data_IF_233567029630
#
_entry.id   IF_233567029630
#
_cell.length_a   1.000
_cell.length_b   1.000
_cell.length_c   1.000
_cell.angle_alpha   90.00
_cell.angle_beta   90.00
_cell.angle_gamma   90.00
#
_symmetry.space_group_name_H-M   'P 1'
#
loop_
_entity.id
_entity.type
_entity.pdbx_description
1 polymer ?
#
# COMPACT_ATOMS: atom_id res chain seq x y z
N UNK A 1 -10.35 -10.05 -14.87
CA UNK A 1 -9.04 -9.19 -14.74
C UNK A 1 -8.68 -9.75 -13.26
N UNK A 2 -7.21 -10.54 -13.31
CA UNK A 2 -6.39 -11.33 -12.32
C UNK A 2 -6.65 -9.94 -11.23
N UNK A 3 -7.15 -10.07 -9.94
CA UNK A 3 -6.59 -9.58 -8.80
C UNK A 3 -5.05 -9.59 -8.45
N UNK A 4 -5.17 -7.56 -7.69
CA UNK A 4 -3.48 -7.39 -7.59
C UNK A 4 -2.65 -8.34 -7.20
N UNK A 5 -2.96 -8.55 -6.05
CA UNK A 5 -2.43 -9.91 -4.81
C UNK A 5 -1.88 -10.87 -5.34
N UNK A 6 -2.68 -11.95 -6.60
CA UNK A 6 -2.44 -12.48 -6.70
C UNK A 6 -1.29 -12.61 -7.74
N UNK A 7 -1.51 -11.18 -8.49
CA UNK A 7 -0.47 -11.10 -9.84
C UNK A 7 0.61 -10.64 -9.14
N UNK A 8 1.15 -10.34 -7.76
CA UNK A 8 1.98 -10.28 -7.66
C UNK A 8 2.40 -11.24 -6.63
N UNK A 9 1.29 -12.20 -5.86
CA UNK A 9 1.52 -13.06 -5.20
C UNK A 9 2.72 -14.08 -5.45
N UNK A 10 3.51 -14.67 -6.77
CA UNK A 10 4.21 -15.16 -7.33
C UNK A 10 5.55 -14.80 -7.25
N UNK A 11 5.72 -13.68 -7.10
CA UNK A 11 7.16 -12.84 -7.00
C UNK A 11 8.25 -13.26 -5.98
N UNK A 12 9.32 -13.88 -5.95
CA UNK A 12 10.04 -14.27 -5.48
C UNK A 12 11.33 -13.71 -5.11
N UNK A 13 11.42 -12.35 -6.07
CA UNK A 13 12.65 -10.99 -6.38
C UNK A 13 12.40 -10.19 -5.17
N UNK A 14 12.81 -9.69 -4.32
CA UNK A 14 12.74 -8.78 -3.38
C UNK A 14 14.04 -7.40 -3.90
N UNK A 15 13.74 -5.93 -3.78
CA UNK A 15 12.16 -5.62 -3.54
C UNK A 15 11.43 -5.65 -4.92
N UNK A 16 10.01 -5.58 -4.56
CA UNK A 16 9.09 -5.84 -5.71
C UNK A 16 9.09 -4.38 -6.66
N UNK A 17 9.05 -3.98 -7.72
CA UNK A 17 9.49 -2.41 -7.92
C UNK A 17 7.81 -1.76 -7.79
N UNK A 18 8.04 -0.30 -7.13
CA UNK A 18 6.95 0.44 -7.64
C UNK A 18 6.52 0.71 -8.55
N UNK A 19 6.97 0.80 -9.58
CA UNK A 19 6.66 1.11 -11.27
C UNK A 19 5.88 -0.19 -11.94
N UNK A 20 6.22 -1.34 -11.06
CA UNK A 20 5.40 -2.65 -11.61
C UNK A 20 3.68 -2.45 -11.15
N UNK A 21 4.25 -1.75 -10.07
CA UNK A 21 2.27 -1.49 -8.87
C UNK A 21 1.91 -0.58 -10.32
N UNK A 22 2.38 0.83 -10.59
CA UNK A 22 1.98 1.69 -11.01
C UNK A 22 1.53 1.07 -12.52
N UNK A 23 2.25 0.70 -13.58
CA UNK A 23 2.13 0.10 -14.70
C UNK A 23 0.56 -0.62 -14.48
N UNK A 24 0.95 -1.46 -13.24
CA UNK A 24 -0.54 -2.29 -13.14
C UNK A 24 -1.96 -1.59 -12.89
N UNK A 25 -1.96 -0.73 -12.32
CA UNK A 25 -2.50 0.38 -12.06
C UNK A 25 -2.95 0.95 -13.09
N UNK A 26 -2.11 1.96 -13.84
CA UNK A 26 -2.64 2.56 -15.51
C UNK A 26 -3.50 1.45 -16.19
N UNK A 27 -2.79 -0.12 -15.88
CA UNK A 27 -3.64 -0.87 -17.46
C UNK A 27 -4.94 -0.87 -16.44
N UNK A 28 -5.15 -0.77 -15.66
CA UNK A 28 -6.74 -0.74 -14.69
C UNK A 28 -7.59 0.06 -15.14
N UNK A 29 -7.17 1.18 -14.92
CA UNK A 29 -7.81 2.59 -15.45
C UNK A 29 -7.46 3.53 -16.53
N UNK A 30 -8.14 3.15 -17.75
CA UNK A 30 -8.52 3.67 -18.93
C UNK A 30 -8.09 4.96 -18.51
N UNK A 31 -7.49 6.02 -19.48
CA UNK A 31 -7.38 7.44 -19.86
C UNK A 31 -6.80 8.08 -18.47
N UNK A 32 -6.40 7.20 -17.85
CA UNK A 32 -5.85 8.15 -16.24
C UNK A 32 -4.58 8.79 -16.44
N UNK A 33 -4.12 9.41 -15.37
CA UNK A 33 -2.92 10.11 -14.89
C UNK A 33 -2.19 10.19 -13.54
N UNK A 34 -0.98 9.07 -12.98
CA UNK A 34 -0.71 9.09 -11.93
C UNK A 34 0.70 9.91 -11.88
N UNK A 35 0.39 11.12 -11.19
CA UNK A 35 1.46 12.11 -10.46
C UNK A 35 1.69 12.16 -8.70
N UNK A 36 2.78 12.04 -8.62
CA UNK A 36 3.59 12.21 -7.54
C UNK A 36 4.20 13.44 -6.64
N UNK A 37 3.40 13.73 -5.54
CA UNK A 37 3.15 15.40 -5.31
C UNK A 37 4.03 15.43 -3.92
N UNK A 38 5.72 16.03 -3.74
CA UNK A 38 5.62 16.09 -2.60
C UNK A 38 5.28 17.40 -1.81
N UNK A 39 4.40 17.05 -0.69
CA UNK A 39 4.17 18.21 0.08
C UNK A 39 5.09 18.38 1.33
N UNK A 40 5.87 19.82 1.43
CA UNK A 40 6.37 20.12 2.94
C UNK A 40 5.32 20.44 4.16
N UNK A 41 4.57 20.84 4.15
CA UNK A 41 3.55 21.07 4.91
C UNK A 41 2.70 19.71 5.21
N UNK A 42 2.61 18.63 5.06
CA UNK A 42 2.08 17.62 4.84
C UNK A 42 3.28 16.64 5.91
N UNK A 43 3.14 16.69 6.97
CA UNK A 43 3.54 16.40 7.99
C UNK A 43 3.47 14.41 8.47
N UNK A 44 4.87 14.07 8.68
CA UNK A 44 4.83 12.44 8.94
C UNK A 44 4.04 12.30 9.81
N UNK A 45 4.38 12.69 11.35
CA UNK A 45 3.42 12.94 12.54
C UNK A 45 2.02 12.52 12.17
N UNK A 46 1.02 13.09 11.23
CA UNK A 46 0.13 13.23 10.74
C UNK A 46 -0.41 12.39 10.21
N UNK A 47 -0.07 12.23 9.02
CA UNK A 47 -0.22 11.53 7.94
C UNK A 47 0.84 11.79 7.13
N UNK A 48 1.40 10.43 6.42
CA UNK A 48 1.97 9.96 5.46
C UNK A 48 2.28 10.10 3.85
N UNK A 49 0.63 10.02 3.46
CA UNK A 49 0.42 10.24 2.17
C UNK A 49 -1.04 10.41 2.13
N UNK A 50 -1.65 10.72 0.99
CA UNK A 50 -2.65 10.27 0.64
C UNK A 50 -2.86 10.60 -0.74
N UNK A 51 -4.57 10.24 -1.51
CA UNK A 51 -5.01 10.31 -2.72
C UNK A 51 -5.52 11.28 -2.90
N UNK A 52 -5.50 11.81 -3.88
CA UNK A 52 -6.58 13.20 -4.39
C UNK A 52 -6.80 12.97 -5.52
N UNK A 53 -7.65 12.72 -5.98
CA UNK A 53 -8.46 11.98 -7.66
C UNK A 53 -9.34 13.30 -8.53
N UNK A 54 -8.98 14.16 -9.28
CA UNK A 54 -10.03 15.21 -9.71
C UNK A 54 -10.16 14.78 -11.44
N UNK A 55 -10.97 15.33 -11.64
CA UNK A 55 -11.25 15.30 -13.38
C UNK A 55 -10.42 17.04 -14.12
N UNK A 56 -9.32 16.66 -14.71
CA UNK A 56 -9.14 17.92 -15.68
C UNK A 56 -9.80 17.99 -17.08
N UNK A 57 -9.80 18.79 -17.53
CA UNK A 57 -10.03 18.89 -19.11
C UNK A 57 -8.47 19.58 -20.19
N UNK A 58 -8.05 18.96 -20.80
CA UNK A 58 -6.76 19.40 -21.23
C UNK A 58 -7.20 19.77 -22.43
N UNK A 59 -6.26 20.55 -23.37
CA UNK A 59 -6.43 20.75 -24.45
C UNK A 59 -7.11 19.83 -25.64
N UNK A 60 -7.69 20.93 -26.35
CA UNK A 60 -8.57 19.91 -27.74
C UNK A 60 -9.70 19.54 -27.01
N UNK A 61 -10.30 19.69 -25.46
CA UNK A 61 -10.93 18.91 -24.93
C UNK A 61 -10.66 17.04 -24.47
N UNK A 62 -9.51 17.05 -24.00
CA UNK A 62 -9.77 15.76 -23.52
C UNK A 62 -9.96 15.62 -22.52
N UNK A 63 -10.93 14.79 -21.46
CA UNK A 63 -11.30 14.42 -20.29
C UNK A 63 -9.97 13.93 -19.94
N UNK A 64 -9.18 14.04 -18.96
CA UNK A 64 -8.49 13.23 -18.09
C UNK A 64 -8.75 12.52 -16.24
N UNK A 65 -8.38 11.40 -16.19
CA UNK A 65 -8.80 11.39 -14.54
C UNK A 65 -7.33 11.58 -13.67
N UNK A 66 -7.08 12.54 -13.62
CA UNK A 66 -5.65 12.38 -12.39
C UNK A 66 -5.78 12.32 -11.09
N UNK A 67 -4.83 11.50 -10.83
CA UNK A 67 -4.66 10.34 -9.63
C UNK A 67 -3.06 11.55 -8.63
N UNK A 68 -3.03 12.56 -8.07
CA UNK A 68 -2.45 13.07 -7.35
C UNK A 68 -2.13 12.26 -6.12
N UNK A 69 -0.89 11.42 -5.87
CA UNK A 69 -0.58 10.53 -4.92
C UNK A 69 0.16 11.80 -4.08
N UNK A 70 -0.04 12.73 -3.05
CA UNK A 70 0.25 13.81 -1.93
C UNK A 70 1.75 12.80 -1.27
N UNK A 71 2.49 12.95 -0.72
CA UNK A 71 2.76 12.52 0.37
C UNK A 71 4.32 13.69 1.06
N UNK A 72 4.39 13.12 2.34
CA UNK A 72 5.29 13.93 2.96
C UNK A 72 7.16 14.03 2.71
N UNK A 73 7.64 14.97 2.74
CA UNK A 73 9.05 15.34 2.97
C UNK A 73 9.71 14.41 3.49
N UNK A 74 9.19 14.32 4.77
CA UNK A 74 9.85 13.61 6.14
C UNK A 74 9.78 11.97 6.19
N UNK A 75 9.05 11.63 5.29
CA UNK A 75 9.35 10.21 5.01
C UNK A 75 10.97 9.56 4.47
N UNK A 76 11.16 8.32 5.34
CA UNK A 76 12.21 7.43 4.75
C UNK A 76 12.03 6.90 3.46
N UNK A 77 12.78 6.79 2.71
CA UNK A 77 12.43 5.94 1.38
C UNK A 77 11.55 4.48 1.45
N UNK A 78 11.85 3.86 2.35
CA UNK A 78 11.06 2.61 2.72
C UNK A 78 9.80 3.33 3.37
N UNK A 79 9.71 4.38 3.95
CA UNK A 79 8.41 4.45 4.25
C UNK A 79 7.63 4.95 3.26
N UNK A 80 8.41 5.83 2.07
CA UNK A 80 7.63 6.75 0.91
C UNK A 80 7.37 5.48 0.00
N UNK A 81 8.29 4.38 0.18
CA UNK A 81 7.70 3.01 -1.03
C UNK A 81 6.41 2.37 -0.24
N UNK A 82 6.19 2.54 1.10
CA UNK A 82 5.23 1.65 1.43
C UNK A 82 3.84 2.88 1.32
N UNK A 83 4.30 4.02 2.19
CA UNK A 83 3.10 5.00 1.86
C UNK A 83 2.21 5.07 0.77
N UNK A 84 3.57 5.39 -0.74
CA UNK A 84 2.80 5.24 -2.46
C UNK A 84 2.00 3.89 -2.63
N UNK A 85 2.76 3.01 -2.48
CA UNK A 85 2.10 1.31 -2.73
C UNK A 85 0.49 1.19 -1.87
N UNK A 86 0.57 2.27 -1.06
CA UNK A 86 -0.90 2.45 -0.26
C UNK A 86 -1.90 2.89 -1.05
N UNK A 87 -0.83 4.09 -1.73
CA UNK A 87 -2.67 5.35 -2.24
C UNK A 87 -2.53 4.47 -3.33
N UNK A 88 -1.73 3.99 -4.53
CA UNK A 88 -1.94 3.23 -5.89
C UNK A 88 -2.80 2.09 -5.36
N UNK A 89 -2.99 1.48 -4.43
CA UNK A 89 -4.16 0.48 -4.31
C UNK A 89 -5.61 1.15 -3.85
N UNK A 90 -5.72 2.61 -3.12
CA UNK A 90 -6.73 3.02 -3.38
C UNK A 90 -7.57 3.91 -4.35
N UNK A 91 -6.17 3.70 -5.55
CA UNK A 91 -6.88 4.54 -6.95
C UNK A 91 -8.04 3.03 -7.32
N UNK A 92 -7.48 1.85 -7.48
CA UNK A 92 -8.08 0.16 -7.66
C UNK A 92 -9.24 0.01 -6.51
N UNK A 93 -9.76 0.78 -5.58
CA UNK A 93 -10.87 1.05 -4.96
C UNK A 93 -12.28 1.35 -5.59
N UNK A 94 -13.52 0.51 -5.09
CA UNK A 94 -14.80 0.88 -5.88
C UNK A 94 -14.91 2.06 -5.05
N UNK A 95 -15.75 2.87 -6.05
CA UNK A 95 -16.33 4.30 -5.47
C UNK A 95 -17.04 5.00 -4.07
N UNK A 96 -17.54 3.85 -3.49
CA UNK A 96 -18.22 3.54 -2.20
C UNK A 96 -17.30 3.24 -1.09
N UNK A 97 -16.00 2.63 -1.52
CA UNK A 97 -15.01 2.02 -0.91
C UNK A 97 -13.84 3.63 -0.66
N UNK A 98 -14.41 4.58 -1.12
CA UNK A 98 -13.72 6.42 -0.94
C UNK A 98 -14.41 7.44 -0.51
N UNK A 99 -13.57 8.10 0.19
CA UNK A 99 -14.64 9.42 1.17
C UNK A 99 -14.54 10.36 0.10
N UNK A 100 -16.04 10.66 -0.22
CA UNK A 100 -16.12 11.45 -1.91
C UNK A 100 -16.25 13.24 -1.09
N UNK A 101 -16.89 13.18 0.10
CA UNK A 101 -16.65 14.68 0.71
C UNK A 101 -16.19 14.53 2.27
N UNK A 102 -15.96 15.99 2.42
CA UNK A 102 -15.53 16.72 3.28
C UNK A 102 -15.95 15.87 4.67
N UNK A 103 -17.24 15.87 4.69
CA UNK A 103 -17.80 15.04 5.98
C UNK A 103 -17.41 13.83 6.22
N UNK A 104 -17.11 12.85 4.81
CA UNK A 104 -17.05 11.81 4.96
C UNK A 104 -15.27 11.41 5.45
N UNK A 105 -14.43 12.37 5.12
CA UNK A 105 -13.24 12.58 5.34
C UNK A 105 -12.77 13.04 6.55
N UNK A 106 -14.15 13.77 7.37
CA UNK A 106 -14.15 13.74 8.94
C UNK A 106 -13.82 12.50 9.78
N UNK A 107 -15.11 11.76 9.13
CA UNK A 107 -15.70 10.46 9.23
C UNK A 107 -14.71 9.77 9.72
N UNK A 108 -13.95 9.58 8.48
CA UNK A 108 -12.87 8.58 8.39
C UNK A 108 -11.95 8.94 9.20
N UNK A 109 -11.46 10.20 9.47
CA UNK A 109 -10.49 10.60 10.59
C UNK A 109 -10.82 9.71 12.07
N UNK A 110 -11.66 10.49 12.25
CA UNK A 110 -12.59 9.74 12.97
C UNK A 110 -12.70 8.36 13.38
N UNK A 111 -12.65 7.42 12.38
CA UNK A 111 -12.48 6.04 12.25
C UNK A 111 -11.26 5.45 12.00
N UNK A 112 -10.31 5.99 11.92
CA UNK A 112 -8.55 5.51 11.71
C UNK A 112 -8.54 5.80 13.24
N UNK A 113 -8.72 6.30 14.10
CA UNK A 113 -8.30 6.53 14.88
C UNK A 113 -9.44 5.53 16.31
N UNK A 114 -9.74 4.14 15.87
CA UNK A 114 -10.68 3.53 16.55
C UNK A 114 -10.53 2.13 15.78
N UNK A 115 -10.25 1.23 16.98
CA UNK A 115 -9.99 -0.36 16.28
C UNK A 115 -11.13 -0.79 15.10
N UNK A 116 -10.30 -1.44 14.47
CA UNK A 116 -10.90 -2.21 13.17
C UNK A 116 -12.40 -2.54 13.84
N UNK A 117 -12.50 -3.49 14.34
CA UNK A 117 -13.67 -3.82 14.98
C UNK A 117 -14.90 -3.14 15.47
N UNK A 118 -14.87 -2.01 15.34
CA UNK A 118 -15.46 -1.46 16.23
C UNK A 118 -16.79 -0.18 15.42
N UNK A 119 -17.24 -1.07 14.12
CA UNK A 119 -18.48 -0.85 13.20
C UNK A 119 -17.76 0.77 12.25
N UNK A 120 -16.72 0.34 11.56
CA UNK A 120 -15.86 1.31 10.91
C UNK A 120 -16.78 0.89 9.36
N UNK A 121 -16.65 2.21 8.78
CA UNK A 121 -16.93 2.06 7.77
C UNK A 121 -16.49 1.38 6.38
N UNK A 122 -16.67 1.04 5.35
CA UNK A 122 -15.50 0.01 3.88
C UNK A 122 -14.72 1.25 3.85
N UNK A 123 -14.34 2.99 3.43
CA UNK A 123 -13.63 3.63 3.21
C UNK A 123 -12.59 3.64 4.69
N UNK A 124 -12.99 3.39 5.39
CA UNK A 124 -12.64 3.41 7.01
C UNK A 124 -11.30 2.06 7.22
N UNK A 125 -12.45 0.80 7.15
CA UNK A 125 -11.24 -0.26 7.03
C UNK A 125 -10.32 -0.49 5.73
N UNK A 126 -10.80 -0.12 4.84
CA UNK A 126 -9.71 0.64 3.46
C UNK A 126 -8.44 1.14 4.10
N UNK A 127 -8.24 2.56 4.55
CA UNK A 127 -6.85 2.85 5.05
C UNK A 127 -6.66 2.41 6.32
N UNK A 128 -7.37 2.00 7.48
CA UNK A 128 -6.95 0.78 8.36
C UNK A 128 -6.12 -0.29 8.01
N UNK A 129 -6.60 -0.83 7.10
CA UNK A 129 -5.70 -1.76 6.35
C UNK A 129 -4.76 -2.04 4.99
N UNK A 130 -4.86 -0.41 4.64
CA UNK A 130 -4.07 0.01 3.55
C UNK A 130 -2.71 -0.20 3.60
N UNK A 131 -1.99 -0.48 4.30
CA UNK A 131 -1.09 -0.90 5.19
C UNK A 131 -0.02 -2.19 4.86
N UNK A 132 -1.09 -2.69 5.57
CA UNK A 132 -0.90 -4.23 5.07
C UNK A 132 -1.30 -4.49 3.74
N UNK A 133 -2.64 -4.18 3.37
CA UNK A 133 -2.65 -4.33 1.93
C UNK A 133 -1.41 -3.82 0.72
N UNK A 134 -0.60 -3.00 0.72
CA UNK A 134 0.60 -2.78 0.28
C UNK A 134 1.75 -3.24 0.85
N UNK A 135 1.62 -4.20 2.05
CA UNK A 135 2.74 -4.76 2.42
C UNK A 135 2.69 -6.46 1.58
N UNK A 136 1.57 -6.64 1.79
CA UNK A 136 1.11 -8.11 0.53
C UNK A 136 1.45 -8.19 -0.37
N UNK A 137 1.80 -7.20 -1.11
CA UNK A 137 2.60 -6.62 -2.35
C UNK A 137 3.78 -6.58 -2.52
N UNK A 138 4.43 -5.57 -1.13
CA UNK A 138 5.62 -5.64 -1.59
C UNK A 138 6.47 -6.83 -0.82
N UNK A 139 6.23 -7.11 0.10
CA UNK A 139 6.32 -8.60 0.27
C UNK A 139 5.72 -9.54 0.17
N UNK A 140 5.69 -10.12 -1.23
CA UNK A 140 4.82 -11.05 -2.10
C UNK A 140 5.15 -12.64 -1.00
N UNK A 141 3.41 -13.26 -1.27
CA UNK A 141 3.76 -14.73 -0.14
C UNK A 141 4.80 -15.09 -0.75
N UNK A 142 5.01 -15.54 -2.01
CA UNK A 142 6.21 -16.72 -2.43
C UNK A 142 7.68 -16.23 -1.92
N UNK A 143 7.69 -14.93 -2.12
CA UNK A 143 9.00 -14.36 -1.51
C UNK A 143 9.12 -14.38 -0.30
N UNK A 144 7.95 -14.36 0.68
CA UNK A 144 7.73 -14.48 2.22
C UNK A 144 7.83 -16.25 2.40
N UNK A 145 7.47 -17.03 1.87
CA UNK A 145 7.74 -18.37 1.86
C UNK A 145 8.92 -19.03 1.94
N UNK A 146 9.88 -18.36 0.70
CA UNK A 146 11.22 -18.56 0.85
C UNK A 146 12.16 -18.34 2.11
N UNK A 147 11.60 -16.86 2.88
CA UNK A 147 12.35 -16.30 3.75
C UNK A 147 12.14 -17.43 4.63
N UNK A 148 10.72 -17.60 5.02
CA UNK A 148 10.17 -18.57 6.31
C UNK A 148 10.96 -19.99 5.93
N UNK A 149 11.06 -20.36 5.11
CA UNK A 149 11.90 -21.53 4.60
C UNK A 149 13.49 -21.67 5.11
N UNK A 150 13.88 -20.67 4.75
CA UNK A 150 15.30 -20.37 4.94
C UNK A 150 15.50 -20.12 6.39
N UNK A 151 14.53 -19.46 6.93
CA UNK A 151 14.60 -19.51 8.29
C UNK A 151 14.44 -20.40 9.08
N UNK A 152 13.66 -21.33 9.03
CA UNK A 152 13.53 -22.87 9.49
C UNK A 152 14.20 -23.90 9.12
N UNK A 153 14.98 -23.99 8.36
CA UNK A 153 15.99 -25.11 8.18
C UNK A 153 17.23 -24.61 8.75
N UNK A 154 17.39 -24.45 10.16
CA UNK A 154 18.49 -24.99 11.20
C UNK A 154 19.55 -24.97 10.77
N UNK A 155 20.05 -23.59 9.51
CA UNK A 155 21.68 -23.65 9.14
C UNK A 155 21.87 -22.02 9.79
N UNK A 156 23.19 -22.75 10.96
CA UNK A 156 23.24 -21.94 11.72
C UNK A 156 24.27 -20.26 11.61
N UNK A 157 23.62 -20.60 10.27
CA UNK A 157 24.91 -19.44 8.93
C UNK A 157 24.13 -18.55 8.56
N UNK A 158 22.24 -18.63 8.31
CA UNK A 158 21.74 -17.83 7.59
C UNK A 158 20.38 -18.13 8.28
N UNK A 159 19.84 -17.19 9.46
CA UNK A 159 19.05 -16.58 9.57
C UNK A 159 19.14 -15.45 9.19
N UNK A 160 17.91 -14.93 8.32
CA UNK A 160 17.80 -13.97 8.01
C UNK A 160 16.95 -13.13 8.93
N UNK A 161 17.51 -11.66 9.37
CA UNK A 161 16.92 -11.20 10.42
C UNK A 161 15.57 -10.19 9.88
N UNK A 162 14.81 -9.88 10.46
CA UNK A 162 13.91 -8.71 9.73
C UNK A 162 14.40 -7.47 9.84
N UNK A 163 15.79 -7.37 9.95
CA UNK A 163 16.43 -5.69 9.60
C UNK A 163 16.87 -6.12 8.34
N UNK A 164 17.76 -7.24 7.81
CA UNK A 164 18.43 -7.76 6.87
C UNK A 164 16.65 -7.97 5.27
N UNK A 165 16.10 -8.35 5.86
CA UNK A 165 15.00 -8.43 5.06
C UNK A 165 14.16 -7.20 4.68
N UNK A 166 13.97 -5.96 6.09
CA UNK A 166 13.25 -4.72 5.74
C UNK A 166 14.57 -4.19 4.67
N UNK A 167 15.95 -4.27 4.84
CA UNK A 167 16.91 -3.76 3.71
C UNK A 167 16.61 -4.31 2.23
N UNK A 168 16.52 -5.54 2.23
CA UNK A 168 15.95 -6.65 0.83
C UNK A 168 14.88 -6.10 0.11
N UNK A 169 13.77 -5.93 1.31
CA UNK A 169 12.37 -5.90 0.54
C UNK A 169 12.20 -3.78 0.45
N UNK A 170 13.18 -3.07 0.61
CA UNK A 170 12.98 -1.54 1.17
C UNK A 170 11.48 -1.27 1.98
N UNK A 171 11.56 -1.74 2.97
CA UNK A 171 10.11 -1.66 3.58
C UNK A 171 10.01 -1.16 5.36
N UNK A 172 9.24 -0.86 5.89
CA UNK A 172 10.19 -0.71 7.40
C UNK A 172 9.50 -1.83 8.13
N UNK A 173 11.26 -2.00 8.71
CA UNK A 173 11.40 -2.91 9.90
C UNK A 173 9.64 -3.53 10.94
N UNK A 174 8.95 -2.83 11.02
CA UNK A 174 7.88 -2.66 12.32
C UNK A 174 6.72 -3.83 11.29
N UNK A 175 6.80 -3.54 9.73
CA UNK A 175 6.27 -3.66 8.56
C UNK A 175 6.48 -5.39 8.53
N UNK A 176 7.83 -5.55 8.09
CA UNK A 176 8.88 -7.15 7.85
C UNK A 176 8.04 -7.81 9.35
N UNK A 177 7.99 -7.40 10.44
CA UNK A 177 7.61 -8.08 11.46
C UNK A 177 6.35 -8.97 11.55
N UNK A 178 5.17 -7.94 11.20
CA UNK A 178 3.90 -8.39 11.23
C UNK A 178 3.80 -9.20 10.29
N UNK A 179 4.21 -9.13 9.01
CA UNK A 179 4.54 -10.32 8.11
C UNK A 179 5.20 -11.77 8.77
N UNK A 180 6.17 -11.65 9.12
CA UNK A 180 7.21 -12.84 9.46
C UNK A 180 5.81 -13.46 10.71
N UNK A 181 5.31 -12.87 11.28
CA UNK A 181 4.01 -13.33 12.30
C UNK A 181 3.44 -14.48 11.71
N UNK A 182 2.99 -15.86 12.44
CA UNK A 182 1.75 -16.68 12.26
C UNK A 182 0.60 -15.83 12.35
N UNK A 183 0.62 -15.24 12.23
CA UNK A 183 -0.84 -14.61 12.06
C UNK A 183 -1.24 -14.06 11.00
N UNK A 184 -0.15 -13.61 10.59
CA UNK A 184 0.10 -12.91 8.62
C UNK A 184 -0.72 -13.50 7.80
N UNK A 185 -1.07 -14.94 7.64
CA UNK A 185 -1.94 -15.59 6.22
C UNK A 185 -3.33 -15.00 7.15
N UNK A 186 -3.77 -15.54 8.14
CA UNK A 186 -4.62 -14.69 8.33
C UNK A 186 -5.30 -13.64 8.21
N UNK A 187 -4.19 -12.52 8.47
CA UNK A 187 -4.41 -11.01 8.01
C UNK A 187 -4.65 -11.17 6.81
N UNK A 188 -4.10 -11.54 5.91
CA UNK A 188 -4.36 -11.49 4.61
C UNK A 188 -5.77 -11.99 4.24
N UNK A 189 -6.30 -13.20 4.73
CA UNK A 189 -7.44 -13.57 4.43
C UNK A 189 -8.46 -12.17 4.71
N UNK A 190 -8.53 -11.38 5.54
CA UNK A 190 -9.45 -10.44 6.23
C UNK A 190 -9.27 -9.44 5.36
N UNK A 191 -8.22 -9.26 4.47
CA UNK A 191 -8.15 -7.54 3.80
C UNK A 191 -7.85 -7.89 2.18
N UNK A 192 -8.16 -9.07 2.00
CA UNK A 192 -7.83 -9.66 0.08
C UNK A 192 -9.56 -10.02 -0.38
#
# INVERSE_FOLDING_TARGET
>A
MMDIYESFSCHTLLPVKIDDVLEYVKDYEADCEIIFYPDPELKKSTCWSYLHSFVETRLYGKVVTVHRIVHSTELDEDELRLAVCKELLHILDKNNHKAASTEDVIKLIDQICIPANAGITMPGFNDHTGALRALAILLPRDALDEIKKANTNNSKHSRLTAVEISIAAEIPVGYVRVALTDEWERLLELIQ
#
